data_IF_630528036618
#
_entry.id   IF_630528036618
#
_cell.length_a   1.000
_cell.length_b   1.000
_cell.length_c   1.000
_cell.angle_alpha   90.00
_cell.angle_beta   90.00
_cell.angle_gamma   90.00
#
_symmetry.space_group_name_H-M   'P 1'
#
loop_
_entity.id
_entity.type
_entity.pdbx_description
1 polymer ?
#
# COMPACT_ATOMS: atom_id res chain seq x y z
N UNK A 1 -20.28 19.46 -6.05
CA UNK A 1 -20.55 21.10 -5.64
C UNK A 1 -18.91 21.13 -5.09
N UNK A 2 -18.25 21.49 -4.84
CA UNK A 2 -16.95 22.15 -3.92
C UNK A 2 -17.31 21.99 -2.64
N UNK A 3 -17.20 21.56 -1.25
CA UNK A 3 -18.26 22.57 -0.52
C UNK A 3 -16.07 22.57 0.80
N UNK A 4 -16.56 23.69 1.85
CA UNK A 4 -15.51 23.97 2.31
C UNK A 4 -15.03 23.05 3.61
N UNK A 5 -15.77 22.16 3.97
CA UNK A 5 -15.21 20.97 4.45
C UNK A 5 -14.65 19.63 3.62
N UNK A 6 -14.79 19.50 2.43
CA UNK A 6 -14.41 18.92 1.74
C UNK A 6 -12.68 18.26 1.90
N UNK A 7 -12.37 16.93 2.05
CA UNK A 7 -10.90 16.59 2.94
C UNK A 7 -9.99 16.53 1.68
N UNK A 8 -9.21 17.19 1.26
CA UNK A 8 -8.69 17.36 0.51
C UNK A 8 -6.77 17.09 0.64
N UNK A 9 -6.47 16.29 -0.31
CA UNK A 9 -4.71 15.91 -0.28
C UNK A 9 -3.84 17.27 -1.20
N UNK A 10 -3.14 17.52 -0.56
CA UNK A 10 -1.97 19.18 -1.04
C UNK A 10 -0.53 18.34 -1.30
N UNK A 11 -0.17 16.91 -0.79
CA UNK A 11 0.87 16.60 -1.30
C UNK A 11 0.76 15.17 -1.02
N UNK A 12 1.76 14.79 -1.84
CA UNK A 12 1.81 13.28 -1.69
C UNK A 12 3.26 12.76 -1.98
N UNK A 13 4.15 11.98 -1.34
CA UNK A 13 5.08 11.36 -1.42
C UNK A 13 5.89 9.91 -1.70
N UNK A 14 6.04 9.35 -1.78
CA UNK A 14 6.37 7.71 -1.45
C UNK A 14 8.15 7.31 -2.01
N UNK A 15 8.90 6.29 -1.02
CA UNK A 15 9.96 5.95 -1.62
C UNK A 15 9.80 4.97 -2.86
N UNK A 16 11.18 4.61 -3.65
CA UNK A 16 11.00 3.75 -4.56
C UNK A 16 10.69 2.55 -3.72
N UNK A 17 10.59 1.18 -4.75
CA UNK A 17 10.37 0.27 -3.41
C UNK A 17 11.05 -1.07 -3.85
N UNK A 18 11.58 -1.46 -2.54
CA UNK A 18 13.09 -2.14 -2.38
C UNK A 18 12.34 -4.13 -2.74
N UNK A 19 13.18 -4.72 -2.96
CA UNK A 19 13.13 -5.62 -2.79
C UNK A 19 13.80 -6.50 -1.67
N UNK A 20 12.97 -8.18 -1.04
CA UNK A 20 13.45 -8.76 0.07
C UNK A 20 14.87 -8.41 -0.24
N UNK A 21 15.51 -8.51 1.28
CA UNK A 21 16.98 -8.32 1.03
C UNK A 21 17.69 -7.31 0.04
N UNK A 22 16.86 -6.41 -0.25
CA UNK A 22 17.55 -5.35 -1.60
C UNK A 22 18.06 -4.32 -0.89
N UNK A 23 17.55 -2.89 -1.63
CA UNK A 23 18.39 -1.81 -1.30
C UNK A 23 17.72 -1.04 0.02
N UNK A 24 16.95 -1.71 0.08
CA UNK A 24 16.49 -0.89 1.89
C UNK A 24 16.74 -1.96 3.08
N UNK A 25 17.01 -2.92 2.73
CA UNK A 25 17.40 -3.98 3.72
C UNK A 25 18.22 -3.41 4.74
N UNK A 26 18.70 -2.09 5.29
CA UNK A 26 19.50 -1.84 5.94
C UNK A 26 18.85 -0.10 6.82
N UNK A 27 17.84 0.19 5.96
CA UNK A 27 17.01 0.96 6.38
C UNK A 27 15.77 0.97 7.52
N UNK A 28 15.27 1.29 8.31
CA UNK A 28 14.63 0.96 9.22
C UNK A 28 13.42 1.51 8.86
N UNK A 29 12.21 0.84 9.23
CA UNK A 29 10.86 1.40 8.81
C UNK A 29 10.48 2.64 9.27
N UNK A 30 10.90 3.41 10.43
CA UNK A 30 10.78 4.43 10.91
C UNK A 30 11.52 5.56 10.70
N UNK A 31 12.70 5.36 9.79
CA UNK A 31 13.60 6.74 9.00
C UNK A 31 12.89 6.42 7.62
N UNK A 32 12.23 5.22 6.76
CA UNK A 32 11.74 5.43 5.29
C UNK A 32 10.40 6.11 5.73
N UNK A 33 9.66 6.10 7.11
CA UNK A 33 8.53 6.69 7.42
C UNK A 33 8.59 8.14 7.65
N UNK A 34 9.76 8.27 8.65
CA UNK A 34 10.61 10.25 8.57
C UNK A 34 10.60 10.57 7.65
N UNK A 35 11.30 9.83 6.47
CA UNK A 35 11.96 10.56 5.36
C UNK A 35 10.56 11.03 4.10
N UNK A 36 9.75 9.96 4.48
CA UNK A 36 8.53 10.56 3.19
C UNK A 36 7.31 11.85 3.87
N UNK A 37 7.29 11.70 5.35
CA UNK A 37 6.59 12.42 6.42
C UNK A 37 7.49 13.70 5.94
N UNK A 38 8.67 14.00 6.44
CA UNK A 38 9.33 15.21 6.04
C UNK A 38 9.21 15.84 4.77
N UNK A 39 9.00 15.25 3.45
CA UNK A 39 9.09 15.35 2.08
C UNK A 39 7.97 15.95 1.81
N UNK A 40 6.71 15.05 1.94
CA UNK A 40 5.37 15.43 1.95
C UNK A 40 5.11 16.76 2.71
N UNK A 41 5.88 17.15 3.73
CA UNK A 41 5.52 18.53 4.23
C UNK A 41 6.25 19.45 3.15
N UNK A 42 7.40 19.22 3.32
CA UNK A 42 7.81 20.27 1.76
C UNK A 42 7.45 20.34 1.14
N UNK A 43 7.10 19.62 0.37
CA UNK A 43 6.10 19.56 -1.01
C UNK A 43 4.47 20.04 -0.62
N UNK A 44 4.06 20.34 0.70
CA UNK A 44 2.87 20.80 0.43
C UNK A 44 3.60 22.29 1.01
N UNK A 45 4.65 22.89 0.98
CA UNK A 45 5.17 24.34 1.28
C UNK A 45 4.66 25.00 2.78
N UNK A 46 4.35 23.55 3.92
CA UNK A 46 3.98 24.01 4.76
C UNK A 46 4.63 24.22 6.17
N UNK A 47 5.10 24.28 7.55
CA UNK A 47 5.77 24.34 8.62
C UNK A 47 5.63 22.62 8.83
N UNK A 48 6.77 21.82 9.66
CA UNK A 48 6.50 20.99 10.67
C UNK A 48 5.56 21.58 11.88
N UNK A 49 5.19 22.49 12.33
CA UNK A 49 4.49 23.08 13.40
C UNK A 49 3.49 23.02 12.92
N UNK A 50 2.69 22.83 11.90
CA UNK A 50 0.93 23.28 11.25
C UNK A 50 0.46 21.33 11.36
N UNK A 51 1.50 20.75 11.67
CA UNK A 51 1.29 19.46 11.41
C UNK A 51 0.27 19.26 13.18
N UNK A 52 -0.87 18.70 13.23
CA UNK A 52 -1.70 18.30 14.28
C UNK A 52 -1.74 16.60 14.76
N UNK A 53 -1.78 16.01 13.62
CA UNK A 53 -1.74 14.29 14.26
C UNK A 53 -0.90 13.87 12.73
N UNK A 54 -0.39 12.97 13.06
CA UNK A 54 0.62 11.77 12.42
C UNK A 54 0.05 10.59 12.57
N UNK A 55 -0.40 9.75 11.55
CA UNK A 55 -1.25 8.38 11.47
C UNK A 55 -0.48 7.79 10.33
N UNK A 56 0.21 6.49 11.51
CA UNK A 56 1.07 5.47 10.62
C UNK A 56 0.59 4.23 10.87
N UNK A 57 0.14 4.16 9.38
CA UNK A 57 -0.04 2.48 8.67
C UNK A 57 1.23 1.53 8.82
N UNK A 58 1.50 0.60 9.77
CA UNK A 58 2.53 -0.69 9.79
C UNK A 58 2.02 -1.55 10.29
N UNK A 59 2.22 -2.71 9.84
CA UNK A 59 1.83 -4.28 10.54
C UNK A 59 2.70 -5.10 10.55
N UNK A 60 4.10 -5.18 10.72
CA UNK A 60 5.70 -5.69 10.99
C UNK A 60 6.14 -4.61 11.98
N UNK A 61 5.67 -5.34 13.37
CA UNK A 61 6.77 -4.71 13.97
C UNK A 61 7.74 -5.49 14.63
N UNK A 62 8.83 -4.56 14.38
CA UNK A 62 10.36 -4.78 14.93
C UNK A 62 10.65 -4.31 16.01
N UNK A 63 11.73 -4.64 17.22
CA UNK A 63 11.34 -4.24 18.38
C UNK A 63 11.17 -2.57 18.75
N UNK A 64 12.03 -1.90 17.89
CA UNK A 64 11.01 -0.36 18.27
C UNK A 64 9.93 0.16 17.69
N UNK A 65 9.49 -0.57 17.16
CA UNK A 65 8.09 0.06 16.08
C UNK A 65 6.71 -0.23 17.15
N UNK A 66 7.17 -0.44 18.17
CA UNK A 66 6.02 -0.22 19.46
C UNK A 66 5.72 1.22 19.47
N UNK A 67 6.60 2.33 19.07
CA UNK A 67 6.40 3.67 19.18
C UNK A 67 6.10 4.44 17.47
N UNK A 68 6.33 3.36 16.36
CA UNK A 68 6.99 3.81 15.36
C UNK A 68 6.35 4.61 14.54
N UNK A 69 4.69 5.51 14.89
CA UNK A 69 4.30 6.89 14.58
C UNK A 69 5.27 7.64 15.31
N UNK A 70 5.29 7.92 16.67
CA UNK A 70 5.40 8.48 17.19
C UNK A 70 7.06 8.94 16.92
N UNK A 71 7.69 7.80 16.54
CA UNK A 71 9.68 7.68 16.02
C UNK A 71 9.67 8.44 14.64
N UNK A 72 8.11 8.28 13.84
CA UNK A 72 8.43 8.53 12.42
C UNK A 72 8.23 10.19 12.59
N UNK A 73 7.15 10.37 13.22
CA UNK A 73 6.48 11.87 13.69
C UNK A 73 7.79 13.18 13.53
N UNK A 74 8.42 12.89 15.13
CA UNK A 74 9.75 13.07 15.78
C UNK A 74 11.07 13.57 14.65
N UNK A 75 11.56 12.45 13.97
CA UNK A 75 12.24 12.28 13.29
C UNK A 75 12.03 12.73 11.65
N UNK A 76 10.78 13.11 11.78
CA UNK A 76 10.15 14.08 10.54
C UNK A 76 10.72 15.67 10.57
N UNK A 77 11.27 15.68 12.11
CA UNK A 77 11.12 17.47 12.56
C UNK A 77 9.49 18.20 12.99
N UNK A 78 8.56 17.40 13.35
CA UNK A 78 7.49 17.37 13.72
C UNK A 78 7.46 17.98 15.38
N UNK A 79 6.84 18.75 15.44
CA UNK A 79 7.18 19.38 17.54
C UNK A 79 6.24 18.47 18.22
N UNK A 80 6.74 17.98 19.51
CA UNK A 80 6.27 17.00 20.55
C UNK A 80 4.75 17.45 20.83
N UNK A 81 4.75 18.48 20.43
CA UNK A 81 3.26 19.07 20.92
C UNK A 81 2.30 18.09 20.21
N UNK A 82 2.66 17.98 19.10
CA UNK A 82 1.58 17.33 18.05
C UNK A 82 1.74 16.11 18.55
N UNK A 83 0.29 15.45 18.01
CA UNK A 83 0.14 13.78 18.35
C UNK A 83 0.59 12.78 17.37
N UNK A 84 1.14 11.52 17.53
CA UNK A 84 0.91 10.34 16.67
C UNK A 84 0.42 9.12 17.09
N UNK A 85 -0.22 8.41 16.28
CA UNK A 85 -0.51 6.78 16.68
C UNK A 85 -0.49 5.86 14.95
N UNK A 86 0.15 4.62 15.25
CA UNK A 86 -0.10 3.81 14.67
C UNK A 86 -1.48 2.55 14.36
N UNK A 87 -1.77 2.20 12.46
CA UNK A 87 -2.87 1.77 12.90
C UNK A 87 -2.72 0.42 11.96
N UNK A 88 -2.83 -0.66 12.49
CA UNK A 88 -2.74 -2.06 12.23
C UNK A 88 -4.10 -2.61 11.36
N UNK A 89 -4.26 -2.50 10.11
CA UNK A 89 -5.64 -3.45 9.61
C UNK A 89 -5.16 -4.18 8.30
N UNK A 90 -3.70 -4.90 8.69
CA UNK A 90 -3.01 -5.93 7.25
C UNK A 90 -2.70 -5.05 6.61
N UNK A 91 -2.87 -5.47 5.46
CA UNK A 91 -2.61 -4.62 3.86
C UNK A 91 -2.91 -3.45 3.85
N UNK A 92 -4.05 -3.25 4.43
CA UNK A 92 -5.14 -1.79 4.44
C UNK A 92 -4.49 -0.82 5.47
N UNK A 93 -3.27 -0.78 6.09
CA UNK A 93 -3.32 0.45 7.30
C UNK A 93 -3.06 1.20 6.70
N UNK A 94 -2.05 1.48 5.50
CA UNK A 94 -1.38 2.73 5.18
C UNK A 94 -2.65 3.35 4.49
N UNK A 95 -3.77 3.01 3.71
CA UNK A 95 -5.41 3.39 3.63
C UNK A 95 -6.38 3.69 4.80
N UNK A 96 -5.89 2.93 5.60
CA UNK A 96 -7.00 3.09 6.93
C UNK A 96 -6.05 4.46 7.70
N UNK A 97 -4.68 4.73 7.70
CA UNK A 97 -4.35 5.98 7.93
C UNK A 97 -4.93 7.33 7.42
N UNK A 98 -5.25 7.50 5.96
CA UNK A 98 -5.91 8.42 4.98
C UNK A 98 -7.51 8.34 5.66
N UNK A 99 -8.51 7.21 5.92
CA UNK A 99 -9.51 7.11 6.23
C UNK A 99 -9.77 7.65 8.20
N UNK A 100 -8.68 7.59 8.83
CA UNK A 100 -8.52 7.85 10.37
C UNK A 100 -8.45 9.74 10.45
N UNK A 101 -7.54 9.87 9.07
CA UNK A 101 -7.21 11.14 9.08
C UNK A 101 -8.32 12.30 8.47
N UNK A 102 -9.33 11.32 7.47
CA UNK A 102 -10.62 12.28 7.14
C UNK A 102 -11.49 12.17 8.32
N UNK A 103 -11.65 11.45 9.15
CA UNK A 103 -12.43 11.26 10.41
C UNK A 103 -11.99 12.08 11.49
N UNK A 104 -10.37 12.90 11.23
CA UNK A 104 -10.20 13.20 12.63
C UNK A 104 -10.45 15.21 12.07
N UNK A 105 -10.41 14.74 10.85
CA UNK A 105 -10.10 16.71 10.33
C UNK A 105 -11.95 16.92 10.19
N UNK A 106 -12.64 15.79 9.36
CA UNK A 106 -14.37 16.01 9.61
C UNK A 106 -14.84 16.31 11.05
N UNK A 107 -14.55 15.85 12.15
CA UNK A 107 -14.78 15.76 13.42
C UNK A 107 -14.10 17.20 14.40
N UNK A 108 -12.97 17.74 13.53
CA UNK A 108 -12.92 18.86 14.40
C UNK A 108 -11.45 18.82 14.89
N UNK A 109 -11.04 17.26 15.22
CA UNK A 109 -9.91 17.11 15.96
C UNK A 109 -8.58 17.96 15.52
N UNK A 110 -8.38 17.68 14.62
CA UNK A 110 -7.07 18.23 13.68
C UNK A 110 -7.66 19.04 12.62
N UNK A 111 -6.79 19.97 12.53
CA UNK A 111 -6.98 21.06 10.95
C UNK A 111 -5.65 20.33 10.18
N UNK A 112 -5.08 19.98 10.08
CA UNK A 112 -3.65 19.53 9.62
C UNK A 112 -3.39 17.69 10.02
N UNK A 113 -3.38 16.81 9.24
CA UNK A 113 -3.05 15.37 9.38
C UNK A 113 -2.03 15.37 8.27
N UNK A 114 -1.11 14.47 8.43
CA UNK A 114 -0.08 13.59 7.89
C UNK A 114 -0.47 12.23 8.03
N UNK A 115 -0.89 11.61 6.88
CA UNK A 115 -1.39 10.04 6.70
C UNK A 115 0.18 9.43 6.04
N UNK A 116 0.65 8.41 7.17
CA UNK A 116 1.55 7.54 6.28
C UNK A 116 1.31 5.88 6.51
N UNK A 117 1.83 5.44 5.30
CA UNK A 117 2.26 3.83 5.91
C UNK A 117 3.87 3.84 5.78
N UNK A 118 4.28 2.58 6.16
CA UNK A 118 5.59 2.28 6.17
C UNK A 118 5.69 0.71 6.64
N UNK A 119 6.81 0.19 5.97
CA UNK A 119 6.87 -1.18 5.98
C UNK A 119 8.23 -1.65 5.54
N UNK A 120 9.38 -2.15 6.59
CA UNK A 120 10.30 -2.97 5.99
C UNK A 120 10.51 -4.69 6.61
N UNK A 121 9.71 -5.11 5.51
CA UNK A 121 9.38 -6.44 5.56
C UNK A 121 10.72 -7.46 5.55
N UNK A 122 11.99 -7.01 4.95
CA UNK A 122 12.98 -7.39 5.33
C UNK A 122 13.74 -7.74 6.46
N UNK A 123 13.56 -6.65 7.55
CA UNK A 123 14.03 -6.67 8.99
C UNK A 123 12.66 -7.34 10.04
N UNK A 124 11.86 -7.97 9.71
CA UNK A 124 10.77 -8.49 10.41
C UNK A 124 11.36 -9.38 11.42
N UNK A 125 11.41 -9.48 12.88
CA UNK A 125 12.55 -10.72 13.58
C UNK A 125 11.47 -11.97 13.62
N UNK A 126 12.30 -12.81 13.47
CA UNK A 126 12.12 -14.32 14.40
C UNK A 126 11.67 -14.37 15.95
N UNK A 127 11.03 -14.93 16.35
CA UNK A 127 10.45 -14.84 17.15
C UNK A 127 10.86 -16.10 18.43
N UNK A 128 10.88 -16.50 19.32
CA UNK A 128 11.46 -17.45 20.31
C UNK A 128 10.02 -17.49 21.42
N UNK A 129 9.29 -18.06 21.49
CA UNK A 129 7.84 -18.05 21.72
C UNK A 129 7.90 -18.48 23.31
N UNK A 130 8.44 -19.36 24.03
CA UNK A 130 8.92 -20.04 24.95
C UNK A 130 9.68 -19.24 25.73
N UNK A 131 10.45 -18.57 25.06
CA UNK A 131 11.91 -17.65 25.69
C UNK A 131 11.48 -17.41 27.31
N UNK A 132 10.05 -16.96 27.64
CA UNK A 132 10.21 -15.86 29.08
C UNK A 132 9.77 -17.25 30.01
N UNK A 133 9.38 -18.51 29.69
CA UNK A 133 9.19 -19.36 30.11
C UNK A 133 10.53 -20.29 30.67
N UNK A 134 11.71 -20.49 29.68
CA UNK A 134 12.72 -21.21 29.78
C UNK A 134 12.27 -22.45 28.90
N UNK A 135 13.40 -23.05 28.39
CA UNK A 135 13.63 -24.12 27.77
C UNK A 135 14.39 -25.12 28.50
N UNK A 136 14.09 -26.42 29.03
CA UNK A 136 14.48 -27.07 30.15
C UNK A 136 15.17 -28.09 29.16
N UNK A 137 14.87 -28.65 29.06
CA UNK A 137 15.73 -30.00 27.85
C UNK A 137 15.13 -30.16 26.13
N UNK A 138 15.89 -30.29 25.65
CA UNK A 138 15.54 -30.44 23.99
C UNK A 138 15.45 -28.77 23.20
N UNK A 139 15.84 -29.64 21.72
CA UNK A 139 15.26 -28.07 21.04
C UNK A 139 14.11 -27.28 20.69
N UNK A 140 14.24 -25.94 20.35
CA UNK A 140 13.43 -25.23 20.47
C UNK A 140 13.45 -24.33 19.11
N UNK A 141 12.01 -24.01 18.38
CA UNK A 141 12.14 -23.63 17.27
C UNK A 141 11.54 -21.88 16.99
N UNK A 142 12.37 -21.38 16.15
CA UNK A 142 12.39 -19.74 15.48
C UNK A 142 11.32 -19.88 14.81
N UNK A 143 10.42 -18.86 15.37
CA UNK A 143 9.21 -18.35 14.14
C UNK A 143 9.53 -17.29 13.27
N UNK A 144 9.31 -17.44 11.96
CA UNK A 144 9.46 -16.26 11.17
C UNK A 144 8.36 -15.67 11.68
N UNK A 145 8.51 -14.40 11.59
CA UNK A 145 7.55 -13.12 11.97
C UNK A 145 6.88 -12.85 10.52
N UNK A 146 8.22 -13.08 9.23
CA UNK A 146 7.31 -12.42 7.98
C UNK A 146 6.03 -13.59 7.73
N UNK A 147 6.72 -14.96 8.36
CA UNK A 147 5.82 -15.96 7.68
C UNK A 147 4.58 -15.31 8.64
N UNK A 148 4.34 -15.16 10.15
CA UNK A 148 3.21 -15.10 10.76
C UNK A 148 2.89 -14.09 10.46
N UNK A 149 3.00 -12.91 9.78
CA UNK A 149 1.72 -12.15 10.06
C UNK A 149 1.35 -12.07 7.96
N UNK A 150 2.16 -13.05 7.41
CA UNK A 150 0.90 -13.88 5.90
C UNK A 150 -0.05 -14.52 6.48
N UNK A 151 -0.19 -15.44 7.48
CA UNK A 151 0.07 -16.35 7.77
C UNK A 151 -1.60 -16.17 8.88
N UNK A 152 -2.84 -16.81 8.70
CA UNK A 152 -4.07 -16.34 9.08
C UNK A 152 -3.80 -17.92 9.80
N UNK A 153 -4.34 -17.38 11.54
CA UNK A 153 -3.57 -18.54 12.70
C UNK A 153 -5.10 -19.44 13.17
N UNK A 154 -6.30 -18.99 12.75
CA UNK A 154 -7.42 -19.78 13.19
C UNK A 154 -7.58 -20.88 12.15
N UNK A 155 -7.10 -21.03 11.17
CA UNK A 155 -7.10 -21.84 10.12
C UNK A 155 -5.82 -22.03 9.19
N UNK A 156 -4.88 -22.86 9.52
CA UNK A 156 -3.72 -22.00 9.33
C UNK A 156 -2.75 -22.48 8.41
N UNK A 157 -3.04 -21.00 7.71
CA UNK A 157 -2.69 -20.93 5.92
C UNK A 157 -2.58 -19.94 5.73
N UNK A 158 -1.40 -20.18 4.74
CA UNK A 158 -0.12 -18.66 4.11
C UNK A 158 -1.56 -18.04 3.46
N UNK A 159 -1.58 -16.81 3.12
CA UNK A 159 -2.09 -15.98 2.14
C UNK A 159 -2.21 -16.45 0.67
N UNK A 160 -1.54 -16.97 0.55
CA UNK A 160 -0.88 -17.76 -1.04
C UNK A 160 -1.95 -18.74 -1.32
N UNK A 161 -2.64 -19.98 0.08
CA UNK A 161 -3.41 -20.73 -0.27
C UNK A 161 -4.90 -19.86 -0.14
N UNK A 162 -4.82 -19.03 0.56
CA UNK A 162 -6.15 -18.16 0.25
C UNK A 162 -6.51 -17.83 -1.57
N UNK A 163 -5.11 -17.64 -2.30
CA UNK A 163 -5.51 -17.11 -3.29
C UNK A 163 -5.94 -18.34 -4.11
N UNK A 164 -4.73 -19.86 -3.90
CA UNK A 164 -5.58 -21.34 -4.60
C UNK A 164 -7.12 -21.29 -4.41
N UNK A 165 -7.39 -20.93 -2.79
CA UNK A 165 -8.91 -20.63 -2.93
C UNK A 165 -9.83 -19.77 -3.96
N UNK A 166 -8.91 -18.69 -3.82
CA UNK A 166 -9.72 -17.86 -4.92
C UNK A 166 -9.63 -18.44 -6.28
N UNK A 167 -8.71 -18.98 -6.64
CA UNK A 167 -8.31 -19.54 -7.98
C UNK A 167 -9.47 -20.36 -8.15
N UNK A 168 -9.79 -21.13 -7.49
CA UNK A 168 -10.58 -22.43 -7.51
C UNK A 168 -12.12 -22.36 -7.53
N UNK A 169 -12.52 -20.95 -6.75
CA UNK A 169 -13.68 -20.46 -6.60
C UNK A 169 -14.44 -20.18 -7.52
N UNK A 170 -13.72 -19.44 -7.95
CA UNK A 170 -13.92 -18.32 -8.94
C UNK A 170 -13.85 -18.45 -10.62
N UNK A 171 -13.20 -20.11 -10.83
CA UNK A 171 -12.23 -20.31 -11.98
C UNK A 171 -11.54 -19.69 -12.91
N UNK A 172 -10.24 -18.97 -11.90
CA UNK A 172 -9.23 -18.31 -12.28
C UNK A 172 -8.17 -19.16 -12.81
N UNK A 173 -7.64 -19.08 -14.02
CA UNK A 173 -6.81 -20.69 -14.59
C UNK A 173 -5.43 -20.14 -14.83
N UNK A 174 -4.38 -20.91 -14.36
CA UNK A 174 -3.35 -20.24 -14.10
C UNK A 174 -2.84 -19.49 -15.95
N UNK A 175 -3.28 -19.97 -16.92
CA UNK A 175 -3.11 -19.04 -18.02
C UNK A 175 -3.04 -17.44 -17.82
N UNK A 176 -4.27 -17.55 -17.14
CA UNK A 176 -5.22 -15.71 -17.05
C UNK A 176 -4.11 -15.32 -16.14
N UNK A 177 -4.24 -15.97 -15.02
CA UNK A 177 -3.05 -15.25 -13.35
C UNK A 177 -1.50 -14.61 -14.17
N UNK A 178 -0.79 -15.63 -15.33
CA UNK A 178 0.28 -15.72 -15.62
C UNK A 178 0.34 -14.21 -16.57
N UNK A 179 -0.80 -14.15 -17.35
CA UNK A 179 -1.07 -13.36 -18.62
C UNK A 179 -0.88 -12.07 -17.83
N UNK A 180 -1.79 -12.30 -17.03
CA UNK A 180 -2.29 -10.48 -15.70
C UNK A 180 -0.97 -10.27 -15.39
N UNK A 181 0.07 -11.28 -14.66
CA UNK A 181 0.96 -11.06 -14.31
C UNK A 181 2.04 -10.74 -14.68
N UNK A 182 2.40 -11.20 -16.14
CA UNK A 182 2.84 -10.33 -17.23
C UNK A 182 2.85 -9.25 -17.98
N UNK A 183 1.34 -8.95 -17.82
CA UNK A 183 1.08 -7.64 -18.00
C UNK A 183 1.26 -6.21 -17.26
N UNK A 184 1.10 -6.71 -16.17
CA UNK A 184 1.57 -5.76 -14.73
C UNK A 184 3.44 -5.44 -14.98
N UNK A 185 4.23 -6.48 -15.06
CA UNK A 185 5.45 -6.05 -15.10
C UNK A 185 5.69 -5.38 -16.59
N UNK A 186 5.07 -5.68 -17.94
CA UNK A 186 5.26 -4.80 -18.89
C UNK A 186 4.52 -3.20 -18.59
N UNK A 187 3.71 -2.89 -18.23
CA UNK A 187 2.84 -1.70 -17.70
C UNK A 187 4.23 -1.04 -16.69
N UNK A 188 4.53 -1.61 -15.59
CA UNK A 188 5.60 -0.86 -14.76
C UNK A 188 6.97 -0.86 -15.21
N UNK A 189 7.39 -1.68 -16.49
CA UNK A 189 8.74 -1.45 -16.77
C UNK A 189 8.89 -0.08 -18.00
N UNK A 190 7.26 0.20 -18.78
CA UNK A 190 7.05 0.66 -19.45
C UNK A 190 7.05 2.24 -18.87
N UNK A 191 6.32 2.52 -17.87
CA UNK A 191 5.86 3.73 -16.97
C UNK A 191 7.25 4.21 -16.34
N UNK A 192 8.57 2.83 -15.83
CA UNK A 192 9.46 2.99 -15.18
C UNK A 192 10.40 4.01 -16.60
N UNK A 193 10.70 3.21 -17.50
CA UNK A 193 11.35 4.08 -19.06
C UNK A 193 10.87 5.60 -19.02
N UNK A 194 9.51 5.91 -19.20
CA UNK A 194 8.59 6.99 -19.59
C UNK A 194 8.85 7.78 -18.45
N UNK A 195 9.50 7.13 -17.13
CA UNK A 195 9.97 8.29 -16.14
C UNK A 195 8.80 9.01 -15.42
N UNK A 196 7.44 7.78 -15.86
CA UNK A 196 5.94 8.08 -14.96
C UNK A 196 6.09 8.46 -13.83
N UNK A 197 6.88 7.36 -12.81
CA UNK A 197 7.06 7.96 -11.36
C UNK A 197 7.93 8.85 -10.65
N UNK A 198 9.01 9.50 -11.62
CA UNK A 198 9.87 10.29 -11.28
C UNK A 198 9.71 11.35 -10.42
N UNK A 199 8.86 11.83 -10.68
CA UNK A 199 8.13 13.40 -9.54
C UNK A 199 7.46 12.54 -8.28
N UNK A 200 6.99 11.30 -8.00
CA UNK A 200 6.15 10.63 -6.96
C UNK A 200 7.63 10.14 -5.59
N UNK A 201 8.27 10.07 -6.31
CA UNK A 201 9.56 9.10 -5.59
C UNK A 201 10.35 10.16 -4.78
N UNK A 202 10.96 9.76 -3.96
CA UNK A 202 11.56 10.78 -2.71
C UNK A 202 13.16 9.36 -3.20
N UNK A 203 13.95 10.47 -3.56
CA UNK A 203 15.34 9.31 -3.35
C UNK A 203 15.80 9.42 -2.13
N UNK A 204 16.69 8.22 -2.18
CA UNK A 204 16.67 7.69 -0.85
C UNK A 204 18.80 7.97 -1.14
N UNK A 205 19.44 7.84 -0.46
CA UNK A 205 20.80 7.43 -0.32
C UNK A 205 20.60 6.39 0.50
N UNK A 206 21.51 5.16 -0.22
CA UNK A 206 21.34 3.70 0.62
C UNK A 206 22.48 3.62 0.36
N UNK A 207 23.33 2.21 1.33
CA UNK A 207 24.56 1.83 1.33
C UNK A 207 25.02 1.01 0.08
N UNK A 208 26.53 1.29 -0.93
CA UNK A 208 26.66 0.41 -1.95
C UNK A 208 27.94 -0.26 -1.99
N UNK A 209 28.16 -1.56 -1.24
CA UNK A 209 29.09 -2.01 -0.61
C UNK A 209 29.87 -1.59 0.57
N UNK A 210 30.81 -1.83 1.01
CA UNK A 210 31.18 -0.69 2.57
C UNK A 210 31.33 0.01 2.73
N UNK A 211 32.02 0.93 1.59
CA UNK A 211 31.92 2.53 2.37
C UNK A 211 31.68 3.53 1.14
N UNK A 212 30.88 3.11 0.23
CA UNK A 212 29.93 3.98 -0.82
C UNK A 212 28.78 3.96 -0.21
N UNK A 213 27.94 4.86 -0.64
CA UNK A 213 26.53 4.99 -0.99
C UNK A 213 25.93 5.59 -2.47
N UNK A 214 24.64 5.00 -2.59
CA UNK A 214 24.10 5.29 -3.93
C UNK A 214 22.45 5.94 -3.97
N UNK A 215 22.16 6.46 -4.62
CA UNK A 215 20.77 6.75 -4.53
C UNK A 215 20.21 6.06 -5.04
N UNK A 216 18.97 5.53 -4.48
CA UNK A 216 17.76 4.59 -4.45
C UNK A 216 16.42 5.31 -5.03
N UNK A 217 15.88 5.90 -6.21
CA UNK A 217 15.17 6.75 -6.91
C UNK A 217 13.95 5.35 -7.84
N UNK A 218 14.32 3.98 -8.02
CA UNK A 218 13.80 3.69 -8.92
C UNK A 218 12.94 2.03 -7.99
N UNK A 219 11.98 1.98 -8.54
CA UNK A 219 11.48 0.75 -7.94
C UNK A 219 12.29 -0.88 -8.07
N UNK A 220 12.81 -1.25 -7.61
CA UNK A 220 13.50 -2.52 -7.92
C UNK A 220 13.17 -3.97 -8.46
N UNK A 221 12.16 -3.84 -7.74
CA UNK A 221 11.17 -5.33 -7.94
C UNK A 221 10.64 -5.60 -9.65
N UNK A 222 10.31 -5.18 -10.47
CA UNK A 222 9.85 -5.43 -12.05
C UNK A 222 11.10 -5.86 -12.52
N UNK A 223 10.73 -6.79 -13.42
CA UNK A 223 11.65 -7.79 -13.96
C UNK A 223 11.43 -8.24 -15.41
N UNK A 224 11.85 -8.16 -16.30
CA UNK A 224 11.56 -8.46 -17.89
C UNK A 224 12.03 -9.85 -18.41
N UNK A 225 10.61 -10.80 -17.42
CA UNK A 225 10.91 -11.90 -17.94
C UNK A 225 9.87 -12.42 -18.42
N UNK A 226 10.53 -13.46 -19.88
CA UNK A 226 9.55 -13.60 -21.31
C UNK A 226 8.48 -14.90 -20.60
N UNK A 227 7.30 -14.44 -21.08
CA UNK A 227 5.95 -15.07 -20.84
C UNK A 227 5.90 -16.43 -20.58
N UNK A 228 7.03 -17.14 -21.34
CA UNK A 228 7.03 -18.71 -21.60
C UNK A 228 7.16 -18.98 -20.80
N UNK A 229 8.79 -18.32 -19.52
CA UNK A 229 8.89 -18.48 -18.67
C UNK A 229 8.21 -19.34 -17.53
N UNK A 230 6.97 -17.85 -17.29
CA UNK A 230 6.08 -17.83 -16.23
C UNK A 230 5.39 -19.45 -16.06
N UNK A 231 4.83 -19.69 -17.45
CA UNK A 231 4.33 -21.04 -17.40
C UNK A 231 5.11 -22.30 -16.74
N UNK A 232 6.31 -22.09 -16.83
CA UNK A 232 7.35 -23.19 -16.51
C UNK A 232 7.46 -23.36 -15.22
N UNK A 233 7.12 -22.04 -14.45
CA UNK A 233 7.36 -22.13 -12.84
C UNK A 233 6.34 -22.99 -12.14
N UNK A 234 7.23 -23.44 -10.73
CA UNK A 234 6.41 -24.37 -9.98
C UNK A 234 5.59 -23.65 -8.94
N UNK A 235 4.08 -24.04 -8.62
CA UNK A 235 3.04 -24.07 -7.42
C UNK A 235 4.08 -23.27 -6.56
N UNK A 236 3.67 -22.50 -5.03
CA UNK A 236 4.81 -21.38 -4.35
C UNK A 236 3.77 -22.04 -2.84
N UNK A 237 2.54 -22.44 -3.19
CA UNK A 237 1.75 -22.82 -1.90
C UNK A 237 1.70 -23.86 -1.92
N UNK A 238 0.99 -24.56 -2.73
CA UNK A 238 0.52 -25.97 -2.77
C UNK A 238 0.84 -26.84 -4.19
N UNK A 239 1.31 -28.12 -3.83
CA UNK A 239 1.89 -28.90 -4.42
C UNK A 239 1.38 -29.11 -6.19
N UNK A 240 0.04 -29.20 -6.24
CA UNK A 240 -1.14 -29.45 -7.37
C UNK A 240 -1.53 -27.65 -7.12
N UNK A 241 -1.42 -26.83 -7.27
CA UNK A 241 -1.67 -25.45 -7.09
C UNK A 241 -1.46 -24.99 -8.48
N UNK A 242 -1.65 -23.19 -8.56
CA UNK A 242 -1.45 -22.61 -9.77
C UNK A 242 -1.16 -21.27 -9.40
N UNK A 243 -0.97 -21.40 -7.80
CA UNK A 243 -0.34 -19.75 -7.55
C UNK A 243 1.12 -19.84 -7.76
N UNK A 244 1.84 -18.87 -8.19
CA UNK A 244 3.28 -19.21 -7.99
C UNK A 244 4.32 -18.11 -8.08
N UNK A 245 5.42 -17.75 -7.62
CA UNK A 245 5.94 -16.70 -7.28
C UNK A 245 5.92 -15.43 -8.24
N UNK A 246 5.78 -15.43 -9.66
CA UNK A 246 5.46 -14.71 -10.52
C UNK A 246 3.79 -14.20 -10.79
N UNK A 247 3.25 -14.80 -10.13
CA UNK A 247 1.58 -14.68 -10.79
C UNK A 247 1.12 -13.43 -9.21
N UNK A 248 2.09 -13.59 -7.77
CA UNK A 248 2.21 -13.16 -6.80
C UNK A 248 2.60 -11.89 -6.45
N UNK A 249 2.34 -11.21 -5.70
CA UNK A 249 3.24 -9.98 -5.18
C UNK A 249 4.34 -10.52 -4.49
N UNK A 250 5.85 -9.70 -4.43
CA UNK A 250 6.60 -9.61 -3.91
C UNK A 250 6.77 -9.12 -1.83
N UNK A 251 7.64 -9.93 -1.62
CA UNK A 251 8.14 -9.62 -0.22
C UNK A 251 8.62 -8.05 -0.28
N UNK A 252 8.90 -7.13 0.49
CA UNK A 252 9.10 -5.57 -0.30
C UNK A 252 9.13 -4.71 1.04
N UNK A 253 10.19 -3.97 0.36
CA UNK A 253 10.36 -2.66 1.62
C UNK A 253 9.76 -1.45 1.07
N UNK A 254 9.39 -0.17 2.01
CA UNK A 254 9.25 1.26 1.28
C UNK A 254 8.05 1.94 2.36
N UNK A 255 8.12 3.25 1.80
CA UNK A 255 6.61 4.37 2.97
C UNK A 255 6.78 5.12 1.70
N UNK A 256 5.46 6.05 2.25
CA UNK A 256 4.54 6.99 1.38
C UNK A 256 3.51 7.74 2.41
N UNK A 257 3.57 9.18 2.24
CA UNK A 257 3.02 9.74 3.26
C UNK A 257 2.27 11.07 2.35
N UNK A 258 1.20 11.16 2.28
CA UNK A 258 0.32 12.38 2.05
C UNK A 258 -0.59 13.43 3.07
N UNK A 259 0.13 14.33 2.91
CA UNK A 259 -0.71 15.99 3.53
C UNK A 259 -2.18 15.98 3.40
N UNK A 260 -2.93 16.48 4.25
CA UNK A 260 -4.43 16.15 4.14
C UNK A 260 -5.10 17.49 5.26
N UNK A 261 -6.34 17.95 4.45
CA UNK A 261 -6.47 19.08 5.08
C UNK A 261 -7.75 19.10 4.94
N UNK A 262 -8.88 20.26 5.67
CA UNK A 262 -10.40 20.38 4.83
C UNK A 262 -9.66 21.79 3.79
N UNK A 263 -10.80 21.97 2.89
CA UNK A 263 -10.17 22.85 1.49
C UNK A 263 -10.31 24.22 2.28
N UNK A 264 -11.48 24.31 3.15
CA UNK A 264 -11.05 25.75 3.99
C UNK A 264 -9.89 25.97 4.60
N UNK A 265 -8.96 25.07 5.19
CA UNK A 265 -7.58 25.10 5.33
C UNK A 265 -6.45 25.42 4.71
N UNK A 266 -6.89 24.68 3.15
CA UNK A 266 -5.91 24.91 2.30
C UNK A 266 -5.95 26.38 1.77
N UNK A 267 -7.28 26.71 1.29
CA UNK A 267 -7.65 28.06 1.08
C UNK A 267 -7.05 28.50 2.19
N UNK A 268 -7.48 28.99 3.07
CA UNK A 268 -6.64 30.30 4.00
C UNK A 268 -5.17 30.27 3.61
N UNK A 269 -4.70 28.92 3.78
CA UNK A 269 -2.74 28.33 3.65
C UNK A 269 -2.22 29.01 2.36
N UNK A 270 -3.38 29.07 1.29
CA UNK A 270 -2.84 29.65 0.03
C UNK A 270 -2.44 28.71 -1.22
N UNK A 271 -2.91 26.98 -0.94
CA UNK A 271 -2.12 26.07 -0.75
C UNK A 271 -3.23 25.84 -2.06
N UNK A 272 -2.71 24.54 -3.05
CA UNK A 272 -3.29 24.08 -4.36
C UNK A 272 -3.82 22.83 -4.03
N UNK A 273 -5.20 22.12 -3.54
CA UNK A 273 -5.73 20.89 -3.26
C UNK A 273 -4.94 20.03 -4.60
N UNK A 274 -4.41 19.13 -4.35
CA UNK A 274 -4.20 17.81 -5.83
C UNK A 274 -5.22 16.94 -5.84
N UNK A 275 -5.87 16.43 -4.53
CA UNK A 275 -6.89 15.57 -4.89
C UNK A 275 -7.80 15.78 -3.90
N UNK A 276 -9.23 15.56 -3.80
CA UNK A 276 -10.06 15.09 -2.73
C UNK A 276 -10.54 13.69 -2.66
N UNK A 277 -10.81 13.47 -0.83
CA UNK A 277 -11.61 11.82 -0.91
C UNK A 277 -12.68 12.54 -0.68
N UNK A 278 -13.49 11.29 -1.95
CA UNK A 278 -14.90 11.50 -2.08
C UNK A 278 -15.90 10.54 -0.84
N UNK A 279 -15.10 9.53 -0.56
CA UNK A 279 -15.37 8.68 0.67
C UNK A 279 -14.53 7.46 0.57
N UNK A 280 -14.90 6.09 1.63
CA UNK A 280 -14.24 4.99 1.89
C UNK A 280 -15.46 4.28 2.66
N UNK A 281 -15.12 3.04 2.25
CA UNK A 281 -15.87 1.67 2.68
C UNK A 281 -14.55 0.63 2.94
N UNK A 282 -15.00 -0.23 4.02
CA UNK A 282 -14.56 -1.35 4.58
C UNK A 282 -16.04 -2.43 4.24
N UNK A 283 -15.68 -3.65 4.35
CA UNK A 283 -16.39 -4.90 4.48
C UNK A 283 -15.57 -6.32 3.88
N UNK A 284 -16.17 -6.77 4.91
CA UNK A 284 -15.84 -8.49 5.43
C UNK A 284 -16.41 -9.42 4.45
N UNK A 285 -15.25 -10.35 4.39
CA UNK A 285 -15.70 -11.55 3.62
C UNK A 285 -15.08 -12.97 4.26
N UNK A 286 -15.18 -14.04 3.99
CA UNK A 286 -14.55 -15.11 4.11
C UNK A 286 -12.96 -15.42 4.53
N UNK A 287 -12.15 -15.47 5.23
CA UNK A 287 -10.95 -15.53 5.92
C UNK A 287 -10.11 -16.55 4.58
N UNK A 288 -10.73 -17.65 4.18
CA UNK A 288 -10.26 -18.17 3.50
C UNK A 288 -10.26 -18.04 1.77
N UNK A 289 -10.86 -16.80 1.34
CA UNK A 289 -11.02 -16.02 0.45
C UNK A 289 -10.27 -14.83 0.27
N UNK A 290 -9.85 -14.40 1.23
CA UNK A 290 -9.10 -12.89 1.77
C UNK A 290 -8.94 -11.64 0.43
N UNK A 291 -8.56 -12.15 -0.27
CA UNK A 291 -8.12 -11.46 -1.63
C UNK A 291 -9.60 -11.17 -2.23
N UNK A 292 -10.67 -11.37 -2.12
CA UNK A 292 -12.07 -10.95 -2.63
C UNK A 292 -12.50 -10.07 -1.66
N UNK A 293 -12.10 -9.32 -0.84
CA UNK A 293 -12.62 -8.29 0.25
C UNK A 293 -12.46 -7.13 -0.48
N UNK A 294 -11.99 -6.93 -1.48
CA UNK A 294 -11.77 -5.71 -2.41
C UNK A 294 -13.21 -5.33 -3.03
N UNK A 295 -14.23 -6.75 -3.52
CA UNK A 295 -14.92 -6.53 -4.24
C UNK A 295 -16.63 -5.79 -3.33
N UNK A 296 -16.56 -6.73 -2.19
CA UNK A 296 -17.79 -6.13 -1.24
C UNK A 296 -17.14 -4.66 -0.73
N UNK A 297 -16.11 -4.67 -0.52
CA UNK A 297 -15.66 -3.22 -0.18
C UNK A 297 -15.99 -2.20 -1.33
N UNK A 298 -15.64 -2.35 -2.36
CA UNK A 298 -16.05 -1.32 -3.69
C UNK A 298 -17.61 -1.15 -3.88
N UNK A 299 -18.03 -2.22 -3.56
CA UNK A 299 -19.86 -2.18 -4.01
C UNK A 299 -20.14 -1.45 -2.89
N UNK A 300 -20.04 -1.71 -1.61
CA UNK A 300 -20.49 -1.10 -0.19
C UNK A 300 -20.25 0.22 -1.01
N UNK A 301 -18.98 1.24 -1.21
CA UNK A 301 -18.56 2.33 -1.33
C UNK A 301 -19.39 2.78 -2.56
N UNK A 302 -19.59 2.52 -3.56
CA UNK A 302 -20.19 2.44 -4.70
C UNK A 302 -22.06 3.04 -4.68
N UNK A 303 -22.45 2.31 -3.21
CA UNK A 303 -23.84 2.18 -3.26
C UNK A 303 -23.63 3.17 -2.44
N UNK A 304 -23.12 3.64 -1.31
CA UNK A 304 -23.29 4.94 -0.57
C UNK A 304 -22.78 6.35 -1.10
N UNK A 305 -22.31 6.19 -1.97
CA UNK A 305 -21.93 7.78 -3.13
C UNK A 305 -22.67 7.71 -4.54
N UNK A 306 -23.50 6.48 -4.20
CA UNK A 306 -25.01 6.30 -5.48
C UNK A 306 -24.02 6.53 -6.88
N UNK A 307 -22.59 6.14 -6.77
CA UNK A 307 -21.97 5.78 -8.10
C UNK A 307 -21.72 4.69 -9.12
N UNK A 308 -21.89 4.59 -10.12
CA UNK A 308 -21.42 3.21 -10.43
C UNK A 308 -20.23 3.30 -10.72
N UNK A 309 -19.12 2.23 -10.49
CA UNK A 309 -17.96 1.79 -10.60
C UNK A 309 -17.73 1.62 -12.18
N UNK A 310 -18.06 1.37 -13.37
CA UNK A 310 -17.89 1.49 -14.33
C UNK A 310 -17.62 3.10 -14.49
N UNK A 311 -17.95 4.18 -14.20
CA UNK A 311 -18.00 5.65 -14.01
C UNK A 311 -16.50 5.98 -13.90
N UNK A 312 -15.96 5.32 -13.36
CA UNK A 312 -14.32 5.87 -12.42
C UNK A 312 -13.13 5.47 -13.93
N UNK A 313 -12.50 6.45 -14.00
CA UNK A 313 -11.84 6.62 -14.88
C UNK A 313 -10.59 5.95 -14.57
N UNK A 314 -10.03 6.29 -13.51
CA UNK A 314 -8.44 5.03 -13.03
C UNK A 314 -8.72 4.48 -11.92
N UNK A 315 -8.32 3.43 -11.86
CA UNK A 315 -8.61 1.94 -10.64
C UNK A 315 -7.07 1.55 -10.08
N UNK A 316 -6.61 2.13 -9.15
CA UNK A 316 -5.08 1.40 -8.31
C UNK A 316 -6.13 0.02 -7.47
N UNK A 317 -6.05 -0.74 -8.10
CA UNK A 317 -6.06 -2.60 -7.60
C UNK A 317 -5.23 -2.98 -7.00
N UNK A 318 -5.16 -3.18 -5.44
CA UNK A 318 -3.79 -4.30 -4.91
C UNK A 318 -3.62 -5.54 -5.90
N UNK A 319 -2.72 -5.84 -6.20
CA UNK A 319 -2.31 -7.24 -6.57
C UNK A 319 -1.21 -7.81 -5.73
N UNK A 320 -2.27 -8.46 -4.67
CA UNK A 320 -1.66 -9.41 -3.80
C UNK A 320 -1.24 -10.36 -4.69
N UNK A 321 -2.21 -11.08 -5.35
CA UNK A 321 -2.34 -12.33 -6.12
C UNK A 321 -2.86 -11.91 -7.57
N UNK A 322 -2.66 -12.47 -8.77
CA UNK A 322 -3.37 -12.27 -9.96
C UNK A 322 -5.06 -13.19 -9.60
N UNK A 323 -4.77 -14.19 -9.13
CA UNK A 323 -5.83 -14.95 -9.01
C UNK A 323 -6.98 -13.87 -8.32
N UNK A 324 -7.21 -13.22 -7.03
CA UNK A 324 -7.91 -12.50 -6.76
C UNK A 324 -8.35 -11.10 -7.15
N UNK A 325 -6.94 -10.41 -8.49
CA UNK A 325 -7.14 -9.19 -9.09
C UNK A 325 -7.95 -9.96 -10.05
N UNK A 326 -7.98 -10.95 -10.76
CA UNK A 326 -9.09 -11.32 -11.67
C UNK A 326 -10.43 -11.22 -11.21
N UNK A 327 -10.36 -12.18 -10.04
CA UNK A 327 -11.40 -12.96 -9.77
C UNK A 327 -12.51 -10.86 -8.97
N UNK A 328 -11.82 -10.25 -8.82
CA UNK A 328 -12.59 -8.77 -8.27
C UNK A 328 -13.00 -8.04 -9.57
N UNK A 329 -11.57 -8.24 -10.31
CA UNK A 329 -12.22 -7.34 -11.64
C UNK A 329 -13.14 -8.10 -12.79
N UNK A 330 -13.63 -9.65 -12.83
CA UNK A 330 -14.51 -10.37 -13.20
C UNK A 330 -15.94 -10.10 -12.63
N UNK A 331 -16.02 -9.71 -11.08
CA UNK A 331 -17.23 -9.86 -9.95
C UNK A 331 -17.34 -8.28 -10.58
N UNK A 332 -16.57 -7.44 -10.86
CA UNK A 332 -17.18 -5.80 -10.25
C UNK A 332 -17.07 -5.42 -12.07
N UNK A 333 -16.94 -6.17 -13.22
CA UNK A 333 -16.78 -6.02 -14.40
C UNK A 333 -15.52 -4.85 -15.02
N UNK A 334 -14.19 -4.62 -14.24
CA UNK A 334 -13.84 -3.68 -14.62
C UNK A 334 -12.81 -3.75 -15.77
N UNK A 335 -12.85 -2.64 -16.37
CA UNK A 335 -12.05 -2.52 -18.00
C UNK A 335 -10.51 -2.48 -17.72
N UNK A 336 -10.08 -3.83 -18.24
CA UNK A 336 -8.68 -3.94 -17.69
C UNK A 336 -7.60 -2.66 -18.48
N UNK A 337 -8.03 -1.83 -19.03
CA UNK A 337 -7.57 -0.66 -19.55
C UNK A 337 -7.58 0.75 -18.20
N UNK A 338 -8.45 0.72 -17.68
CA UNK A 338 -8.06 1.59 -16.48
C UNK A 338 -7.75 1.20 -15.08
N UNK A 339 -7.07 0.21 -14.99
CA UNK A 339 -6.95 -0.85 -13.66
C UNK A 339 -5.25 -0.96 -14.10
N UNK A 340 -4.58 -0.33 -12.67
CA UNK A 340 -3.35 -0.03 -13.17
C UNK A 340 -2.89 -0.11 -13.95
N UNK A 341 -2.72 1.11 -14.54
CA UNK A 341 -2.13 1.78 -15.88
C UNK A 341 -0.56 1.42 -16.22
N UNK A 342 0.08 1.68 -14.85
CA UNK A 342 1.20 1.80 -14.45
C UNK A 342 1.79 0.82 -13.81
N UNK A 343 1.26 -0.71 -13.74
CA UNK A 343 1.55 -1.87 -13.45
C UNK A 343 1.31 -1.89 -12.21
N UNK A 344 1.14 -2.79 -11.01
CA UNK A 344 0.22 -3.02 -9.69
C UNK A 344 1.47 -3.72 -8.68
N UNK A 345 1.19 -4.40 -7.73
CA UNK A 345 1.94 -4.56 -7.13
C UNK A 345 2.80 -6.04 -7.12
N UNK A 346 2.08 -7.29 -8.04
CA UNK A 346 2.79 -8.00 -8.84
C UNK A 346 4.14 -7.91 -9.90
N UNK A 347 3.71 -6.23 -10.38
CA UNK A 347 5.42 -5.67 -10.70
C UNK A 347 6.25 -5.36 -9.54
N UNK A 348 5.56 -3.89 -8.89
CA UNK A 348 6.15 -2.91 -8.47
C UNK A 348 6.33 -3.38 -6.73
N UNK A 349 5.44 -4.55 -6.30
CA UNK A 349 5.87 -5.00 -5.07
C UNK A 349 4.99 -4.69 -4.68
N UNK A 350 4.71 -5.06 -2.83
CA UNK A 350 3.85 -4.82 -1.84
C UNK A 350 4.21 -4.81 -0.60
N UNK A 351 5.15 -4.03 -0.10
CA UNK A 351 5.30 -3.43 1.75
C UNK A 351 3.99 -3.42 2.35
N UNK A 352 3.25 -4.29 3.00
CA UNK A 352 1.81 -4.55 3.41
C UNK A 352 1.71 -3.19 3.91
N UNK A 353 1.71 -2.73 5.16
CA UNK A 353 1.68 -1.76 6.18
C UNK A 353 1.91 -0.31 5.30
N UNK A 354 2.83 0.07 4.04
CA UNK A 354 2.94 1.14 3.38
C UNK A 354 2.19 0.95 1.83
N UNK A 355 1.38 0.14 1.38
CA UNK A 355 0.76 0.03 -0.21
C UNK A 355 -0.42 0.71 0.04
N UNK A 356 -0.97 0.80 1.29
CA UNK A 356 -2.51 1.85 1.17
C UNK A 356 -2.03 3.28 1.09
N UNK A 357 -0.72 3.63 1.84
CA UNK A 357 -0.58 5.36 1.14
C UNK A 357 -0.02 5.31 -0.01
N UNK A 358 0.89 3.85 -0.72
CA UNK A 358 1.61 4.16 -1.85
C UNK A 358 0.32 4.28 -3.20
N UNK A 359 -0.26 3.31 -2.98
CA UNK A 359 -1.81 3.27 -4.32
C UNK A 359 -1.79 5.28 -4.69
N UNK A 360 -2.55 5.47 -3.30
CA UNK A 360 -3.18 6.96 -3.23
C UNK A 360 -2.13 7.85 -3.74
N UNK A 361 -0.53 7.80 -4.26
CA UNK A 361 0.46 8.34 -4.67
C UNK A 361 0.44 8.22 -5.45
N UNK A 362 0.16 7.16 -6.40
CA UNK A 362 0.04 6.85 -7.51
C UNK A 362 -0.74 7.13 -8.15
N UNK A 363 -1.96 6.94 -7.58
CA UNK A 363 -2.87 7.24 -8.17
C UNK A 363 -2.83 9.33 -8.83
N UNK A 364 -2.76 9.47 -7.32
CA UNK A 364 -2.55 10.82 -7.34
C UNK A 364 -1.90 12.08 -8.90
N UNK A 365 -0.49 10.93 -8.75
CA UNK A 365 0.32 11.77 -10.18
C UNK A 365 -0.06 11.29 -11.41
N UNK A 366 -0.82 10.12 -11.56
CA UNK A 366 -1.74 9.85 -12.81
C UNK A 366 -2.69 10.51 -13.06
N UNK A 367 -3.10 10.63 -12.40
CA UNK A 367 -4.44 11.52 -12.44
C UNK A 367 -4.37 13.13 -12.86
N UNK A 368 -3.24 13.72 -12.35
CA UNK A 368 -2.94 14.73 -12.99
C UNK A 368 -2.36 14.41 -14.39
N UNK A 369 -1.26 13.42 -14.70
CA UNK A 369 -0.71 13.09 -15.88
C UNK A 369 -1.69 12.67 -16.96
N UNK A 370 -2.37 12.21 -16.77
CA UNK A 370 -3.72 11.23 -17.48
C UNK A 370 -4.62 12.46 -17.58
N UNK A 371 -4.78 13.47 -16.98
CA UNK A 371 -6.52 14.08 -16.67
C UNK A 371 -7.71 13.49 -16.50
N UNK A 372 -7.10 12.65 -15.92
CA UNK A 372 -8.79 11.24 -15.48
C UNK A 372 -9.08 12.48 -14.03
N UNK A 373 -10.46 12.53 -14.00
CA UNK A 373 -11.09 12.98 -13.26
C UNK A 373 -11.20 12.55 -11.42
N UNK A 374 -11.51 10.97 -11.71
CA UNK A 374 -12.18 9.80 -10.32
C UNK A 374 -11.29 8.58 -10.91
N UNK A 375 -10.58 8.58 -9.66
CA UNK A 375 -9.79 7.94 -9.44
C UNK A 375 -10.35 6.88 -7.95
N UNK A 376 -10.18 5.39 -7.86
CA UNK A 376 -10.63 4.15 -6.69
C UNK A 376 -9.10 3.62 -6.65
N UNK A 377 -8.92 3.62 -5.03
CA UNK A 377 -8.10 2.77 -4.69
C UNK A 377 -8.61 1.40 -3.72
N UNK A 378 -8.41 0.51 -4.43
CA UNK A 378 -8.93 -1.01 -3.33
C UNK A 378 -8.39 -1.66 -3.14
N UNK A 379 -8.54 -2.55 -2.13
CA UNK A 379 -7.26 -3.32 -1.25
C UNK A 379 -7.83 -4.68 -0.54
N UNK A 380 -7.07 -5.94 -0.47
CA UNK A 380 -7.47 -6.82 0.20
C UNK A 380 -6.81 -6.31 1.82
N UNK A 381 -7.24 -7.28 2.59
CA UNK A 381 -6.66 -6.99 4.04
C UNK A 381 -6.84 -8.80 4.56
N UNK A 382 -5.41 -9.04 5.02
CA UNK A 382 -5.65 -10.43 5.46
C UNK A 382 -6.36 -10.41 6.36
N UNK A 383 -7.01 -12.16 6.92
CA UNK A 383 -8.22 -12.41 7.59
C UNK A 383 -9.15 -12.04 6.51
N UNK A 384 -9.44 -11.68 5.77
CA UNK A 384 -10.65 -11.93 4.77
C UNK A 384 -11.39 -10.16 5.24
N UNK A 385 -11.19 -9.37 4.67
CA UNK A 385 -11.17 -7.87 4.81
C UNK A 385 -11.44 -7.29 3.35
N UNK A 386 -11.36 -5.91 3.15
CA UNK A 386 -11.37 -5.38 1.93
C UNK A 386 -11.55 -3.48 2.67
N UNK A 387 -11.04 -2.48 1.75
CA UNK A 387 -11.01 -1.19 1.84
C UNK A 387 -10.78 -1.11 0.36
N UNK A 388 -12.04 0.29 0.29
CA UNK A 388 -11.53 0.86 -0.64
C UNK A 388 -11.67 2.30 -0.62
N UNK A 389 -11.25 3.25 -1.66
CA UNK A 389 -11.93 5.12 -1.38
C UNK A 389 -11.27 5.46 -2.62
N UNK A 390 -12.55 6.58 -2.56
CA UNK A 390 -12.76 7.15 -4.22
C UNK A 390 -12.12 8.37 -3.73
N UNK A 391 -11.17 8.81 -4.94
CA UNK A 391 -10.68 10.15 -5.05
C UNK A 391 -11.31 11.10 -6.25
N UNK A 392 -11.08 12.30 -6.33
CA UNK A 392 -11.45 13.51 -6.88
C UNK A 392 -10.28 14.39 -7.63
N UNK A 393 -9.83 14.25 -8.39
CA UNK A 393 -8.50 15.06 -9.36
C UNK A 393 -9.04 16.72 -8.81
N UNK A 394 -8.44 17.53 -8.49
CA UNK A 394 -8.57 19.24 -8.18
C UNK A 394 -8.14 19.69 -9.27
N UNK A 395 -8.78 20.93 -9.77
CA UNK A 395 -8.37 21.91 -10.68
C UNK A 395 -8.75 21.59 -11.93
N UNK A 396 -9.67 20.69 -12.02
CA UNK A 396 -9.78 20.20 -13.44
C UNK A 396 -11.06 21.23 -14.19
#
# INVERSE_FOLDING_TARGET
MTQANDIVIVSGVRTAIGTFNGSLKHTHQHDLGAAVIREAIARAGIAPQDIDETIVGNVGQIAESGFIARICQLRAGIPQESTAYSVNRQCGSGLQALADGMMQLQSGQAEVVVACGTENMTQLPYYLRKARDGYRMGHGELEDGLISILTWPEGPYHNGITAENVAQRFGITREAMDDFAWSSQQKALKAIAEGRFREQILALEVPDGKKATRLFATDEHPRDTPREKLATLRPAFKADGVVTAANSSGINDGAAALVMMTRQQAEKRGLTPRMRIRGWAVAGCGAEIMGFGLSPATRRLMDRLNIDVQSIDLIELNEAFAAQALAVMNDLRLDPARVNVNGGAIALGHPVGASGAILPVKLMYEMARSGARTGLVTMCIGGGQGISMLFEREGA
#
